data_IF_813598582898
#
_entry.id   IF_813598582898
#
_cell.length_a   1.000
_cell.length_b   1.000
_cell.length_c   1.000
_cell.angle_alpha   90.00
_cell.angle_beta   90.00
_cell.angle_gamma   90.00
#
_symmetry.space_group_name_H-M   'P 1'
#
loop_
_entity.id
_entity.type
_entity.pdbx_description
1 polymer ?
#
# COMPACT_ATOMS: atom_id res chain seq x y z
N UNK A 1 -18.65 -13.65 -13.63
CA UNK A 1 -17.42 -14.72 -14.09
C UNK A 1 -16.22 -13.95 -14.42
N UNK A 2 -15.65 -13.70 -13.68
CA UNK A 2 -14.10 -13.05 -14.00
C UNK A 2 -13.15 -14.35 -15.03
N UNK A 3 -13.02 -13.54 -16.29
CA UNK A 3 -12.22 -14.12 -17.04
C UNK A 3 -11.05 -14.57 -16.47
N UNK A 4 -10.58 -16.02 -16.90
CA UNK A 4 -9.66 -16.88 -16.00
C UNK A 4 -8.54 -16.07 -17.22
N UNK A 5 -7.73 -15.54 -16.23
CA UNK A 5 -6.41 -15.30 -16.74
C UNK A 5 -5.81 -16.37 -17.61
N UNK A 6 -4.86 -15.66 -18.57
CA UNK A 6 -4.48 -17.02 -18.86
C UNK A 6 -2.94 -17.48 -18.26
N UNK A 7 -2.88 -18.91 -18.09
CA UNK A 7 -1.95 -19.31 -17.11
C UNK A 7 -0.87 -19.52 -18.27
N UNK A 8 0.33 -18.34 -17.72
CA UNK A 8 1.52 -17.84 -18.38
C UNK A 8 2.38 -18.67 -18.45
N UNK A 9 2.93 -19.40 -18.27
CA UNK A 9 4.31 -20.52 -17.80
C UNK A 9 5.31 -19.76 -17.92
N UNK A 10 5.88 -19.66 -16.30
CA UNK A 10 7.16 -18.91 -16.21
C UNK A 10 8.07 -19.41 -17.28
N UNK A 11 8.28 -20.61 -17.31
CA UNK A 11 9.02 -21.39 -18.38
C UNK A 11 9.24 -20.54 -19.29
N UNK A 12 8.16 -20.46 -20.40
CA UNK A 12 8.28 -20.04 -21.70
C UNK A 12 8.21 -17.93 -21.54
N UNK A 13 8.75 -17.38 -20.67
CA UNK A 13 8.93 -16.06 -21.05
C UNK A 13 10.84 -15.97 -20.80
N UNK A 14 10.90 -14.42 -21.57
CA UNK A 14 12.26 -14.59 -21.80
C UNK A 14 12.60 -13.89 -20.26
N UNK A 15 14.02 -14.23 -20.29
CA UNK A 15 15.04 -13.87 -18.98
C UNK A 15 14.85 -12.20 -18.25
N UNK A 16 14.56 -11.45 -19.52
CA UNK A 16 14.29 -10.05 -19.28
C UNK A 16 12.54 -9.32 -18.74
N UNK A 17 11.74 -10.58 -19.48
CA UNK A 17 10.79 -10.47 -19.00
C UNK A 17 10.66 -11.14 -17.73
N UNK A 18 11.21 -12.37 -17.00
CA UNK A 18 10.54 -12.51 -15.80
C UNK A 18 11.70 -11.83 -14.34
N UNK A 19 12.53 -11.27 -15.04
CA UNK A 19 13.65 -9.88 -14.06
C UNK A 19 12.56 -8.61 -14.05
N UNK A 20 11.89 -8.51 -15.05
CA UNK A 20 10.84 -7.12 -14.90
C UNK A 20 9.57 -7.52 -13.86
N UNK A 21 9.12 -8.92 -13.71
CA UNK A 21 8.04 -9.31 -12.94
C UNK A 21 8.47 -9.40 -11.38
N UNK A 22 9.70 -8.78 -10.67
CA UNK A 22 10.23 -8.91 -9.79
C UNK A 22 10.48 -6.97 -9.01
N UNK A 23 9.90 -6.20 -10.13
CA UNK A 23 9.69 -4.74 -9.92
C UNK A 23 8.43 -4.34 -10.02
N UNK A 24 8.17 -4.12 -8.35
CA UNK A 24 7.00 -2.81 -8.03
C UNK A 24 7.63 -1.19 -9.03
N UNK A 25 7.07 -0.41 -9.27
CA UNK A 25 7.44 0.86 -10.35
C UNK A 25 6.00 2.02 -10.16
N UNK A 26 6.57 3.05 -9.66
CA UNK A 26 5.82 3.99 -9.41
C UNK A 26 6.28 4.55 -11.01
N UNK A 27 5.11 5.39 -10.93
CA UNK A 27 4.67 6.99 -11.72
C UNK A 27 4.49 7.86 -11.68
N UNK A 28 4.08 8.56 -12.80
CA UNK A 28 3.68 10.15 -12.89
C UNK A 28 2.25 10.25 -13.78
N UNK A 29 1.22 10.96 -13.70
CA UNK A 29 0.13 10.80 -14.00
C UNK A 29 -1.07 10.25 -13.63
N UNK A 30 -2.30 10.36 -14.15
CA UNK A 30 -3.40 10.14 -13.62
C UNK A 30 -4.12 9.46 -14.74
N UNK A 31 -3.57 9.02 -16.23
CA UNK A 31 -4.18 8.19 -16.95
C UNK A 31 -3.11 7.84 -17.70
N UNK A 32 -3.32 6.52 -18.67
CA UNK A 32 -2.31 5.73 -19.43
C UNK A 32 -3.01 6.32 -21.08
N UNK A 33 -2.47 7.08 -21.54
CA UNK A 33 -2.36 7.40 -22.83
C UNK A 33 -1.51 6.99 -24.02
N UNK A 34 -1.42 7.00 -25.01
CA UNK A 34 -0.05 6.81 -25.85
C UNK A 34 0.96 7.52 -25.81
N UNK A 35 1.72 7.03 -25.35
CA UNK A 35 2.95 8.10 -24.79
C UNK A 35 3.42 8.87 -23.72
N UNK A 36 2.18 8.77 -22.84
CA UNK A 36 2.14 8.29 -21.24
C UNK A 36 3.97 7.69 -20.95
N UNK A 37 4.18 8.22 -19.58
CA UNK A 37 5.16 7.63 -19.23
C UNK A 37 5.22 6.36 -18.39
N UNK A 38 3.86 6.21 -18.01
CA UNK A 38 3.32 4.89 -17.47
C UNK A 38 2.69 3.88 -18.55
N UNK A 39 2.25 4.37 -19.72
CA UNK A 39 2.65 3.36 -20.86
C UNK A 39 3.70 2.82 -21.60
N UNK A 40 4.58 3.70 -21.90
CA UNK A 40 6.12 3.56 -21.99
C UNK A 40 6.82 2.46 -21.43
N UNK A 41 6.91 2.74 -19.69
CA UNK A 41 7.23 1.94 -18.67
C UNK A 41 6.58 0.42 -19.11
N UNK A 42 5.45 0.32 -18.93
CA UNK A 42 4.19 -1.27 -18.84
C UNK A 42 4.65 -1.60 -20.61
N UNK A 43 4.78 -1.10 -21.77
CA UNK A 43 5.16 -1.59 -23.07
C UNK A 43 6.96 -2.20 -22.84
N UNK A 44 7.67 -1.46 -22.42
CA UNK A 44 9.20 -1.48 -22.96
C UNK A 44 9.66 -2.12 -21.67
N UNK A 45 9.49 -2.34 -19.94
CA UNK A 45 9.47 -3.25 -19.24
C UNK A 45 8.47 -4.27 -19.05
N UNK A 46 7.44 -3.47 -18.57
CA UNK A 46 6.78 -4.89 -18.22
C UNK A 46 6.96 -5.36 -17.08
N UNK A 47 6.68 -4.35 -15.87
CA UNK A 47 7.01 -4.59 -14.53
C UNK A 47 5.51 -5.62 -13.63
N UNK A 48 6.53 -6.08 -13.04
CA UNK A 48 4.66 -7.07 -12.07
C UNK A 48 4.06 -6.45 -11.48
N UNK A 49 4.78 -5.16 -10.96
CA UNK A 49 3.68 -4.30 -10.15
C UNK A 49 3.73 -2.78 -10.23
N UNK A 50 2.59 -2.17 -10.09
CA UNK A 50 3.15 -0.89 -10.31
C UNK A 50 2.47 -0.37 -8.68
N UNK A 51 2.83 1.02 -8.08
CA UNK A 51 2.75 1.38 -7.10
C UNK A 51 1.75 2.50 -6.89
N UNK A 52 0.55 2.91 -6.51
CA UNK A 52 -0.29 4.20 -6.58
C UNK A 52 0.10 5.19 -5.54
N UNK A 53 0.45 6.51 -5.65
CA UNK A 53 0.35 7.80 -4.98
C UNK A 53 -0.95 8.89 -4.95
N UNK A 54 -1.13 9.72 -3.85
CA UNK A 54 -2.17 10.78 -3.92
C UNK A 54 -1.28 11.94 -4.39
N UNK A 55 0.12 11.96 -3.89
CA UNK A 55 0.59 13.55 -3.94
C UNK A 55 1.99 13.17 -4.44
N UNK A 56 2.52 14.10 -5.88
CA UNK A 56 3.64 13.59 -6.29
C UNK A 56 4.77 14.61 -5.32
N UNK A 57 5.00 14.35 -4.09
CA UNK A 57 6.10 14.73 -3.25
C UNK A 57 7.37 15.12 -4.28
N UNK A 58 7.97 14.84 -4.80
CA UNK A 58 9.39 15.25 -5.70
C UNK A 58 9.25 16.60 -6.35
N UNK A 59 7.56 16.80 -7.15
CA UNK A 59 7.16 17.88 -7.76
C UNK A 59 6.38 18.96 -6.91
N UNK A 60 6.22 18.69 -5.92
CA UNK A 60 5.08 19.55 -5.00
C UNK A 60 3.79 19.71 -5.66
N UNK A 61 3.01 18.52 -6.45
CA UNK A 61 2.35 18.89 -7.00
C UNK A 61 0.94 17.91 -6.10
N UNK A 62 -0.76 18.61 -5.84
CA UNK A 62 -1.38 17.85 -5.33
C UNK A 62 -2.19 16.97 -5.20
N UNK A 63 -1.43 16.63 -6.97
CA UNK A 63 -2.64 14.79 -7.44
C UNK A 63 -1.17 14.54 -8.03
N UNK A 64 -0.66 13.09 -8.04
CA UNK A 64 -0.10 12.42 -8.74
C UNK A 64 -0.97 10.92 -9.57
N UNK A 65 -1.87 9.96 -8.71
CA UNK A 65 -2.21 9.11 -9.49
C UNK A 65 -3.80 9.40 -8.82
N UNK A 66 -4.24 9.62 -8.12
CA UNK A 66 -5.51 10.05 -7.39
C UNK A 66 -6.54 11.33 -7.16
N UNK A 67 -7.41 11.32 -8.35
CA UNK A 67 -8.05 12.34 -8.09
C UNK A 67 -9.68 12.34 -7.80
N UNK A 68 -9.98 11.07 -7.75
CA UNK A 68 -11.70 10.73 -7.58
C UNK A 68 -11.61 9.67 -7.44
N UNK A 69 -12.82 8.49 -7.10
CA UNK A 69 -12.69 7.22 -7.19
C UNK A 69 -13.19 6.66 -8.48
N UNK A 70 -14.02 7.64 -10.00
CA UNK A 70 -14.14 7.41 -10.86
C UNK A 70 -13.22 7.34 -11.73
N UNK A 71 -12.43 8.31 -11.38
CA UNK A 71 -10.62 8.43 -12.36
C UNK A 71 -9.49 7.30 -11.89
N UNK A 72 -9.72 6.99 -10.67
CA UNK A 72 -8.51 6.04 -10.30
C UNK A 72 -9.53 4.61 -10.72
N UNK A 73 -10.44 4.28 -10.84
CA UNK A 73 -11.23 3.27 -11.62
C UNK A 73 -10.49 2.75 -12.78
N UNK A 74 -10.68 4.42 -13.10
CA UNK A 74 -10.38 4.41 -15.19
C UNK A 74 -9.15 3.78 -15.28
N UNK A 75 -8.30 4.60 -14.45
CA UNK A 75 -7.07 3.95 -14.43
C UNK A 75 -6.53 2.67 -13.99
N UNK A 76 -6.64 2.40 -13.22
CA UNK A 76 -6.26 1.09 -12.70
C UNK A 76 -6.81 0.07 -14.28
N UNK A 77 -7.98 0.47 -14.23
CA UNK A 77 -8.59 -0.68 -15.48
C UNK A 77 -7.41 -0.82 -16.90
N UNK A 78 -7.40 0.59 -17.25
CA UNK A 78 -6.36 0.86 -18.54
C UNK A 78 -4.98 0.10 -17.73
N UNK A 79 -4.60 0.10 -16.46
CA UNK A 79 -3.53 -0.05 -16.37
C UNK A 79 -3.05 -1.69 -16.89
N UNK A 80 -4.65 -2.40 -16.50
CA UNK A 80 -4.79 -3.88 -16.47
C UNK A 80 -4.36 -3.74 -18.12
N UNK A 81 -5.39 -3.53 -19.03
CA UNK A 81 -5.63 -3.69 -19.76
C UNK A 81 -4.58 -3.41 -20.87
N UNK A 82 -3.30 -2.36 -20.88
CA UNK A 82 -2.17 -2.05 -21.37
C UNK A 82 -1.44 -2.87 -21.12
N UNK A 83 -1.44 -3.97 -19.70
CA UNK A 83 -0.25 -5.02 -19.75
C UNK A 83 -0.59 -6.27 -20.30
N UNK A 84 0.74 -6.82 -20.91
CA UNK A 84 0.45 -8.01 -21.60
C UNK A 84 0.51 -9.13 -20.93
N UNK A 85 1.24 -8.84 -19.42
CA UNK A 85 1.68 -9.82 -18.50
C UNK A 85 0.50 -9.39 -17.04
N UNK A 86 -0.06 -10.24 -16.02
CA UNK A 86 -1.22 -10.13 -15.49
C UNK A 86 0.05 -8.89 -14.06
N UNK A 87 -0.71 -7.73 -14.09
CA UNK A 87 0.02 -6.55 -13.00
C UNK A 87 -0.85 -6.56 -12.08
N UNK A 88 -0.26 -6.35 -10.48
CA UNK A 88 -0.69 -6.46 -9.72
C UNK A 88 -0.15 -4.72 -9.33
N UNK A 89 -1.24 -4.04 -8.48
CA UNK A 89 -1.22 -2.42 -8.09
C UNK A 89 -1.29 -2.70 -7.05
N UNK A 90 -0.50 -1.93 -6.07
CA UNK A 90 -0.18 -1.80 -4.76
C UNK A 90 -0.74 -0.05 -4.33
N UNK A 91 -1.00 0.37 -3.62
CA UNK A 91 -0.88 1.21 -2.57
C UNK A 91 -0.62 1.28 -1.26
N UNK A 92 -0.33 2.25 -0.26
CA UNK A 92 -0.44 2.49 1.21
C UNK A 92 -1.85 3.02 1.65
N UNK A 93 -2.47 2.28 2.33
CA UNK A 93 -4.11 2.79 2.45
C UNK A 93 -3.61 1.69 3.86
N UNK A 94 -3.07 3.10 4.81
CA UNK A 94 -3.31 2.65 6.42
C UNK A 94 -4.39 2.86 6.80
N UNK A 95 -4.82 4.24 7.02
CA UNK A 95 -6.32 5.24 7.48
C UNK A 95 -5.67 5.85 8.26
N UNK A 96 -6.13 6.76 8.87
CA UNK A 96 -5.44 7.82 9.38
C UNK A 96 -4.96 8.96 8.37
N UNK A 97 -3.77 9.35 9.16
CA UNK A 97 -2.60 10.05 8.50
C UNK A 97 -1.92 10.03 7.09
N UNK A 98 -1.89 8.50 7.10
CA UNK A 98 -1.31 7.77 6.14
C UNK A 98 -2.45 6.70 5.65
N UNK A 99 -3.12 7.75 4.26
CA UNK A 99 -4.12 7.37 3.77
C UNK A 99 -3.94 8.11 2.21
N UNK A 100 -4.37 7.49 1.14
CA UNK A 100 -3.91 7.59 -0.36
C UNK A 100 -5.79 8.07 -0.55
N UNK A 101 -6.46 7.23 -0.39
CA UNK A 101 -7.80 7.56 -0.39
C UNK A 101 -8.69 8.32 0.37
N UNK A 102 -8.54 9.89 -0.05
CA UNK A 102 -8.96 10.40 0.75
C UNK A 102 -10.39 11.25 0.77
N UNK A 103 -11.17 11.08 2.21
CA UNK A 103 -12.47 11.78 1.72
C UNK A 103 -12.64 13.27 0.99
N UNK A 104 -11.53 13.76 0.57
CA UNK A 104 -11.76 14.87 -0.27
C UNK A 104 -11.70 14.55 -1.94
N UNK A 105 -11.16 13.34 -1.80
CA UNK A 105 -11.22 12.63 -3.62
C UNK A 105 -12.75 11.78 -3.37
N UNK A 106 -13.12 11.54 -2.25
CA UNK A 106 -14.67 11.36 -2.15
C UNK A 106 -14.81 10.04 -1.96
N UNK A 107 -13.87 9.49 -0.94
CA UNK A 107 -13.59 8.33 -0.82
C UNK A 107 -14.10 8.21 0.72
N UNK A 108 -14.11 6.92 1.67
CA UNK A 108 -14.48 7.13 2.70
C UNK A 108 -13.65 7.50 3.71
N UNK A 109 -14.03 7.45 4.87
CA UNK A 109 -12.95 8.53 6.09
C UNK A 109 -12.84 7.14 6.83
N UNK A 110 -11.25 6.87 7.40
CA UNK A 110 -10.86 5.75 8.04
C UNK A 110 -10.07 6.37 9.26
N UNK A 111 -9.89 5.39 10.45
CA UNK A 111 -9.29 5.46 11.18
C UNK A 111 -7.87 5.18 11.79
N UNK A 112 -6.87 5.57 12.15
CA UNK A 112 -5.33 5.48 12.13
C UNK A 112 -5.60 3.85 12.81
N UNK A 113 -3.92 3.27 13.07
CA UNK A 113 -3.89 1.98 13.67
C UNK A 113 -3.80 2.17 15.02
N UNK A 114 -3.05 3.49 15.94
CA UNK A 114 -3.52 4.18 17.05
C UNK A 114 -4.72 4.29 17.56
N UNK A 115 -5.63 4.61 16.75
CA UNK A 115 -7.00 5.10 17.22
C UNK A 115 -7.37 3.53 17.42
N UNK A 116 -7.45 2.32 16.32
CA UNK A 116 -7.97 1.09 16.55
C UNK A 116 -7.43 0.49 17.83
N UNK A 117 -6.27 0.37 17.79
CA UNK A 117 -5.22 -0.45 19.16
C UNK A 117 -5.62 0.18 20.42
N UNK A 118 -6.00 1.87 20.78
CA UNK A 118 -6.60 2.50 21.78
C UNK A 118 -7.91 1.78 21.89
N UNK A 119 -9.08 1.69 21.39
CA UNK A 119 -10.09 1.04 21.19
C UNK A 119 -9.74 -0.74 21.81
N UNK A 120 -8.92 -0.97 21.49
CA UNK A 120 -8.55 -2.53 22.01
C UNK A 120 -9.59 -3.75 21.44
N UNK A 121 -10.15 -2.84 20.51
CA UNK A 121 -11.41 -3.78 19.48
C UNK A 121 -10.60 -4.63 18.36
N UNK A 122 -10.65 -5.60 18.31
CA UNK A 122 -10.08 -6.25 16.95
C UNK A 122 -11.41 -6.58 16.04
N UNK A 123 -12.09 -7.03 16.13
CA UNK A 123 -13.63 -6.76 15.72
C UNK A 123 -13.66 -5.20 14.89
N UNK A 124 -13.34 -3.97 15.38
CA UNK A 124 -13.32 -2.71 14.78
C UNK A 124 -12.36 -2.95 13.78
N UNK A 125 -11.19 -3.27 14.13
CA UNK A 125 -10.07 -3.22 12.99
C UNK A 125 -10.44 -4.11 12.05
N UNK A 126 -11.07 -5.63 12.27
CA UNK A 126 -11.36 -6.22 11.30
C UNK A 126 -12.33 -5.57 10.74
N UNK A 127 -13.49 -5.26 10.56
CA UNK A 127 -14.44 -4.17 9.74
C UNK A 127 -13.68 -3.20 8.84
N UNK A 128 -13.08 -2.39 9.73
CA UNK A 128 -12.38 -1.28 8.98
C UNK A 128 -11.58 -1.59 7.81
N UNK A 129 -10.56 -2.75 8.20
CA UNK A 129 -10.16 -3.52 6.86
C UNK A 129 -10.51 -3.86 5.78
N UNK A 130 -12.03 -4.70 6.66
CA UNK A 130 -12.94 -5.01 4.96
C UNK A 130 -12.98 -4.26 4.78
N UNK A 131 -13.53 -2.99 4.82
CA UNK A 131 -14.09 -1.90 4.20
C UNK A 131 -13.52 -1.20 3.51
N UNK A 132 -12.09 -1.22 3.95
CA UNK A 132 -11.13 -0.83 2.60
C UNK A 132 -10.87 -1.32 1.99
N UNK A 133 -10.82 -3.10 2.41
CA UNK A 133 -10.57 -3.92 1.18
C UNK A 133 -11.79 -3.86 0.17
N UNK A 134 -12.73 -3.64 0.64
CA UNK A 134 -13.72 -3.39 -0.34
C UNK A 134 -13.49 -2.33 -1.33
N UNK A 135 -13.45 -1.09 -1.01
CA UNK A 135 -12.89 -0.19 -1.83
C UNK A 135 -11.57 -0.62 -2.94
N UNK A 136 -10.68 -0.50 -2.41
CA UNK A 136 -9.88 -1.63 -3.37
C UNK A 136 -9.78 -2.18 -4.09
N UNK A 137 -10.79 -3.12 -3.81
CA UNK A 137 -11.26 -4.38 -4.90
C UNK A 137 -12.07 -3.49 -5.82
N UNK A 138 -13.25 -2.50 -5.06
CA UNK A 138 -13.77 -1.82 -6.44
C UNK A 138 -12.54 -0.79 -7.41
N UNK A 139 -11.60 -0.12 -7.15
CA UNK A 139 -10.79 0.16 -7.99
C UNK A 139 -9.35 -0.55 -8.27
N UNK A 140 -10.13 -1.93 -8.31
CA UNK A 140 -8.98 -2.81 -9.10
C UNK A 140 -7.81 -2.73 -8.28
N UNK A 141 -7.36 -2.75 -7.29
CA UNK A 141 -6.08 -2.74 -6.47
C UNK A 141 -5.71 -3.92 -5.84
N UNK A 142 -4.89 -4.85 -6.16
CA UNK A 142 -5.13 -6.08 -5.57
C UNK A 142 -4.05 -5.60 -4.01
N UNK A 143 -2.75 -5.05 -3.87
CA UNK A 143 -1.70 -5.25 -2.70
C UNK A 143 -2.13 -3.79 -1.93
N UNK A 144 -2.48 -3.97 -0.33
CA UNK A 144 -2.31 -2.81 0.43
C UNK A 144 -0.98 -2.87 1.23
N UNK A 145 0.09 -1.75 1.40
CA UNK A 145 1.08 -2.53 2.04
C UNK A 145 0.99 -1.71 3.45
N UNK A 146 0.19 -2.44 3.92
CA UNK A 146 -0.25 -2.43 5.14
C UNK A 146 -0.62 -3.27 5.86
N UNK A 147 -0.93 -4.30 7.42
CA UNK A 147 -0.92 -2.96 8.34
C UNK A 147 0.63 -2.92 8.61
N UNK A 148 0.92 -2.07 9.13
CA UNK A 148 1.81 -1.56 10.02
C UNK A 148 2.24 -2.08 11.38
N UNK A 149 3.11 -3.14 11.82
CA UNK A 149 3.79 -3.76 12.76
C UNK A 149 4.40 -3.18 13.76
N UNK A 150 4.94 -2.11 13.76
CA UNK A 150 6.03 -1.39 14.21
C UNK A 150 5.44 -0.64 15.51
N UNK A 151 6.16 -1.43 16.59
CA UNK A 151 6.06 -0.94 18.13
C UNK A 151 6.20 0.27 18.00
N UNK A 152 5.21 1.06 18.54
CA UNK A 152 5.99 2.86 19.15
C UNK A 152 6.40 2.58 20.35
N UNK A 153 8.00 2.77 20.29
CA UNK A 153 8.69 2.76 21.93
C UNK A 153 8.21 4.44 22.53
N UNK A 154 8.74 5.53 22.05
CA UNK A 154 8.51 6.73 22.31
C UNK A 154 7.17 7.45 21.47
N UNK A 155 6.31 8.30 21.90
CA UNK A 155 5.80 8.91 21.22
C UNK A 155 5.65 10.18 20.09
N UNK A 156 6.85 10.75 20.59
CA UNK A 156 7.50 12.10 19.92
C UNK A 156 8.39 12.01 18.71
N UNK A 157 9.06 10.85 18.77
CA UNK A 157 10.60 10.51 18.05
C UNK A 157 10.48 9.87 16.96
N UNK A 158 9.80 8.96 16.98
CA UNK A 158 9.37 8.19 15.25
C UNK A 158 8.72 8.60 14.72
N UNK A 159 8.60 8.25 13.36
CA UNK A 159 7.51 8.85 12.05
C UNK A 159 6.20 7.59 12.26
N UNK A 160 6.83 6.74 13.07
CA UNK A 160 5.08 5.66 13.61
C UNK A 160 4.87 6.21 14.33
N UNK A 161 5.13 7.13 15.56
CA UNK A 161 4.39 7.54 16.30
C UNK A 161 3.59 8.67 16.36
N UNK A 162 4.54 9.41 15.25
CA UNK A 162 4.32 10.92 15.43
C UNK A 162 2.74 10.96 13.82
N UNK A 163 3.04 9.95 13.59
CA UNK A 163 1.88 9.91 12.66
C UNK A 163 0.92 8.29 12.77
N UNK A 164 0.58 8.23 14.04
CA UNK A 164 -0.21 7.34 14.73
C UNK A 164 -0.39 5.98 13.74
N UNK A 165 0.85 5.29 13.29
CA UNK A 165 0.74 4.18 12.37
C UNK A 165 0.93 3.06 12.81
N UNK A 166 0.98 2.97 14.08
CA UNK A 166 1.67 2.27 14.96
C UNK A 166 0.27 1.62 16.10
N UNK A 167 -0.31 0.57 15.83
CA UNK A 167 -1.48 -0.18 16.87
C UNK A 167 -1.06 0.25 18.45
N UNK A 168 -0.02 0.29 18.71
CA UNK A 168 0.62 0.43 20.05
C UNK A 168 2.09 -0.11 20.70
N UNK A 169 2.31 -0.11 21.73
CA UNK A 169 3.12 -0.23 22.48
C UNK A 169 3.46 -1.77 23.03
N UNK A 170 2.55 -2.68 22.98
CA UNK A 170 2.86 -4.09 23.19
C UNK A 170 2.58 -4.64 22.20
N UNK A 171 3.49 -5.57 21.83
CA UNK A 171 3.74 -6.70 20.90
C UNK A 171 2.31 -7.38 20.55
N UNK A 172 1.86 -7.40 21.85
CA UNK A 172 0.61 -8.71 21.39
C UNK A 172 -0.69 -7.74 20.81
N UNK A 173 -0.67 -6.90 21.32
CA UNK A 173 -1.40 -5.30 20.82
C UNK A 173 -1.34 -5.29 19.43
N UNK A 174 -0.35 -5.09 18.91
CA UNK A 174 -0.08 -4.79 18.00
C UNK A 174 -0.53 -6.38 16.91
N UNK A 175 0.12 -7.79 17.29
CA UNK A 175 0.01 -8.76 17.03
C UNK A 175 -1.50 -8.90 16.77
N UNK A 176 -2.60 -8.94 17.98
CA UNK A 176 -4.10 -8.82 17.55
C UNK A 176 -4.58 -8.54 16.52
N UNK A 177 -4.17 -7.00 16.40
CA UNK A 177 -4.80 -5.63 15.54
C UNK A 177 -4.17 -6.04 13.85
N UNK A 178 -3.05 -6.64 14.24
CA UNK A 178 -2.62 -6.82 12.43
C UNK A 178 -3.37 -8.12 12.22
N UNK A 179 -3.25 -8.96 12.76
CA UNK A 179 -4.09 -9.94 11.89
C UNK A 179 -5.71 -9.80 12.33
N UNK A 180 -6.23 -9.25 12.37
CA UNK A 180 -7.56 -8.80 12.24
C UNK A 180 -7.05 -8.04 11.03
N UNK A 181 -6.25 -6.93 10.96
CA UNK A 181 -6.52 -6.01 9.88
C UNK A 181 -6.11 -6.97 8.53
N UNK A 182 -5.50 -8.13 8.94
CA UNK A 182 -4.85 -9.25 7.64
C UNK A 182 -6.10 -9.91 7.14
N UNK A 183 -6.65 -10.36 8.01
CA UNK A 183 -8.30 -10.80 7.82
C UNK A 183 -9.32 -10.46 7.48
N UNK A 184 -9.31 -9.03 7.71
CA UNK A 184 -10.45 -7.99 6.83
C UNK A 184 -9.75 -7.70 5.47
N UNK A 185 -8.42 -7.37 5.29
CA UNK A 185 -8.56 -7.08 3.73
C UNK A 185 -8.29 -8.78 2.84
N UNK A 186 -8.07 -9.29 3.32
CA UNK A 186 -8.13 -11.10 3.05
C UNK A 186 -9.43 -11.91 2.79
N UNK A 187 -10.58 -11.14 3.30
CA UNK A 187 -11.91 -11.60 3.24
C UNK A 187 -12.50 -10.75 2.27
N UNK A 188 -11.87 -9.48 1.53
CA UNK A 188 -12.21 -8.78 -0.01
C UNK A 188 -11.00 -8.98 -0.67
N UNK A 189 -10.33 -10.60 -0.79
CA UNK A 189 -9.33 -10.97 -1.69
C UNK A 189 -8.27 -9.54 -1.66
N UNK A 190 -7.62 -8.80 -1.17
CA UNK A 190 -6.55 -7.97 -1.09
C UNK A 190 -5.63 -8.47 -0.26
N UNK A 191 -4.66 -8.74 -1.14
CA UNK A 191 -3.01 -9.05 0.04
C UNK A 191 -2.69 -7.60 0.86
N UNK A 192 -2.55 -8.12 2.58
CA UNK A 192 -1.77 -7.27 3.11
C UNK A 192 -0.34 -7.36 3.23
N UNK A 193 0.39 -6.28 3.35
CA UNK A 193 1.59 -6.52 3.53
C UNK A 193 2.16 -5.98 5.28
N UNK A 194 2.88 -6.86 5.74
CA UNK A 194 3.11 -6.09 7.13
C UNK A 194 4.21 -4.97 6.78
N UNK A 195 4.45 -4.09 7.62
CA UNK A 195 5.57 -3.39 7.53
C UNK A 195 6.27 -2.65 9.36
N UNK A 196 7.36 -2.10 8.87
CA UNK A 196 8.30 -2.30 8.05
C UNK A 196 9.67 -3.05 8.46
N UNK A 197 10.03 -4.39 8.22
CA UNK A 197 10.67 -4.90 8.50
C UNK A 197 12.18 -4.43 7.94
N UNK A 198 13.16 -4.90 9.20
CA UNK A 198 13.13 -5.86 10.23
C UNK A 198 12.65 -4.85 11.53
N UNK A 199 12.07 -3.83 11.44
CA UNK A 199 11.10 -2.60 12.30
C UNK A 199 11.66 -1.31 12.57
N UNK A 200 10.74 -0.33 12.54
CA UNK A 200 11.02 1.13 12.23
C UNK A 200 10.32 1.85 13.74
N UNK A 201 9.88 0.97 14.44
CA UNK A 201 9.30 1.77 15.90
C UNK A 201 10.23 2.33 16.71
N UNK A 202 11.75 2.01 16.63
CA UNK A 202 12.70 2.33 17.63
C UNK A 202 13.90 3.68 16.94
N UNK A 203 13.24 3.80 15.62
CA UNK A 203 14.05 4.86 14.99
C UNK A 203 13.79 6.28 15.20
N UNK A 204 15.05 7.03 16.00
CA UNK A 204 14.95 8.42 16.25
C UNK A 204 15.11 9.63 14.82
N UNK A 205 13.84 9.22 13.89
CA UNK A 205 13.73 10.29 12.45
C UNK A 205 12.99 9.42 11.43
N UNK A 206 13.01 10.43 10.54
CA UNK A 206 12.56 10.17 9.33
C UNK A 206 13.34 9.73 8.55
N UNK A 207 13.32 8.54 7.96
CA UNK A 207 14.41 8.37 6.62
C UNK A 207 14.34 8.63 5.47
N UNK A 208 12.79 9.36 5.30
CA UNK A 208 12.96 10.47 4.14
C UNK A 208 13.56 11.81 3.76
N UNK A 209 14.15 12.05 5.64
CA UNK A 209 14.99 13.11 5.49
C UNK A 209 16.32 13.02 5.30
N UNK A 210 16.57 11.28 5.99
CA UNK A 210 18.16 11.01 6.00
C UNK A 210 18.48 10.43 6.62
N UNK A 211 19.55 9.33 6.69
CA UNK A 211 20.41 7.94 6.87
C UNK A 211 19.60 8.58 8.40
N UNK A 212 19.28 7.04 9.32
CA UNK A 212 18.48 7.01 10.92
C UNK A 212 19.24 5.57 10.96
N UNK A 213 20.15 5.53 12.30
CA UNK A 213 20.23 4.91 13.28
C UNK A 213 19.51 3.88 14.29
N UNK A 214 19.46 2.60 14.46
CA UNK A 214 19.05 1.71 15.48
C UNK A 214 20.06 1.32 15.84
N UNK A 215 20.13 1.36 17.15
CA UNK A 215 21.45 1.11 18.11
C UNK A 215 21.31 -0.11 19.14
N UNK A 216 19.85 -0.50 18.89
CA UNK A 216 19.38 -1.46 19.49
C UNK A 216 20.23 -2.68 18.86
N UNK A 217 20.95 -4.19 19.78
CA UNK A 217 21.02 -5.05 19.48
C UNK A 217 19.75 -6.33 19.57
N UNK A 218 20.92 -7.22 18.91
CA UNK A 218 19.83 -8.30 18.14
C UNK A 218 19.41 -8.93 19.91
N UNK A 219 20.02 -8.68 20.79
CA UNK A 219 19.59 -9.21 21.94
C UNK A 219 19.08 -8.54 22.62
N UNK A 220 17.77 -8.18 22.43
CA UNK A 220 16.82 -7.78 23.49
C UNK A 220 15.52 -8.19 23.32
#
# INVERSE_FOLDING_TARGET
MSPKSPIISLNTLPIRKKIAQLFLMGFRGSDVSEGSEVYQMIQEVGPGAVILFDQDMVHHKPVHNISSPKQLQELCEALHKTSSLPLWIGIDQEGGLVNRLKPEYGFPETKSHAYLGKQDNTELTYHQAKDIGSVLREMHISINFAPVVDIAKEEDSSIIAKRERSFGRSSDVVYRHAKAYLEGLGSEGIWGCCKHFPGHGSAKGDTHAGFVDVTETWEV
#
